data_IF_979483049771
#
_entry.id   IF_979483049771
#
_cell.length_a   1.000
_cell.length_b   1.000
_cell.length_c   1.000
_cell.angle_alpha   90.00
_cell.angle_beta   90.00
_cell.angle_gamma   90.00
#
_symmetry.space_group_name_H-M   'P 1'
#
loop_
_entity.id
_entity.type
_entity.pdbx_description
1 polymer ?
#
# COMPACT_ATOMS: atom_id res chain seq x y z
N UNK A 1 -0.34 12.44 -34.06
CA UNK A 1 0.02 11.30 -33.45
C UNK A 1 0.74 11.33 -31.95
N UNK A 2 1.33 12.39 -31.60
CA UNK A 2 2.05 13.16 -30.50
C UNK A 2 1.08 13.07 -29.27
N UNK A 3 -0.34 13.45 -29.56
CA UNK A 3 -1.35 13.94 -28.27
C UNK A 3 -1.45 12.48 -27.72
N UNK A 4 -1.92 11.19 -28.33
CA UNK A 4 -2.08 10.34 -28.39
C UNK A 4 -0.92 9.54 -27.25
N UNK A 5 -0.01 9.65 -27.51
CA UNK A 5 1.71 9.34 -26.68
C UNK A 5 1.52 9.79 -25.27
N UNK A 6 1.39 11.62 -25.49
CA UNK A 6 1.69 12.20 -23.95
C UNK A 6 0.72 11.52 -23.04
N UNK A 7 -0.85 11.34 -23.78
CA UNK A 7 -2.20 10.97 -22.77
C UNK A 7 -1.51 9.61 -22.33
N UNK A 8 -0.82 9.00 -23.10
CA UNK A 8 -0.84 7.58 -22.31
C UNK A 8 0.11 7.66 -21.63
N UNK A 9 1.22 8.31 -21.63
CA UNK A 9 2.35 8.17 -20.70
C UNK A 9 2.05 8.99 -19.33
N UNK A 10 1.35 9.92 -19.46
CA UNK A 10 0.86 10.55 -18.05
C UNK A 10 -0.42 9.39 -17.37
N UNK A 11 -1.42 8.58 -18.35
CA UNK A 11 -1.72 7.72 -17.47
C UNK A 11 -1.21 6.73 -17.01
N UNK A 12 -0.33 6.05 -17.55
CA UNK A 12 0.50 5.06 -16.76
C UNK A 12 1.48 5.93 -15.81
N UNK A 13 1.79 6.50 -15.79
CA UNK A 13 3.00 7.64 -14.80
C UNK A 13 2.02 7.62 -13.80
N UNK A 14 0.73 8.48 -13.97
CA UNK A 14 -0.06 9.00 -12.57
C UNK A 14 -1.07 7.38 -12.08
N UNK A 15 -1.34 6.35 -12.87
CA UNK A 15 -1.92 5.45 -12.43
C UNK A 15 -0.69 4.65 -11.17
N UNK A 16 0.62 4.53 -11.60
CA UNK A 16 1.46 3.81 -11.64
C UNK A 16 1.90 4.14 -10.29
N UNK A 17 1.88 5.57 -9.93
CA UNK A 17 2.69 6.69 -8.71
C UNK A 17 1.18 6.67 -7.95
N UNK A 18 -0.62 6.73 -8.96
CA UNK A 18 -1.44 6.94 -7.98
C UNK A 18 -1.64 5.70 -7.35
N UNK A 19 -1.77 4.89 -8.23
CA UNK A 19 -2.82 3.33 -7.91
C UNK A 19 -1.80 2.61 -7.23
N UNK A 20 -0.36 2.73 -6.84
CA UNK A 20 0.54 1.61 -6.66
C UNK A 20 0.33 0.75 -5.26
N UNK A 21 -0.06 1.62 -4.51
CA UNK A 21 -0.19 1.44 -3.18
C UNK A 21 -1.52 0.85 -2.97
N UNK A 22 -2.89 1.07 -3.50
CA UNK A 22 -4.24 0.81 -3.74
C UNK A 22 -3.79 -0.70 -4.52
N UNK A 23 -2.86 -0.97 -5.00
CA UNK A 23 -2.48 -2.35 -5.46
C UNK A 23 -2.09 -3.19 -4.62
N UNK A 24 -0.91 -3.05 -3.97
CA UNK A 24 -0.48 -3.86 -2.88
C UNK A 24 -1.72 -4.19 -1.52
N UNK A 25 -2.37 -2.83 -1.34
CA UNK A 25 -3.76 -3.36 -0.44
C UNK A 25 -4.68 -4.43 -0.94
N UNK A 26 -5.29 -4.23 -2.61
CA UNK A 26 -5.92 -5.33 -2.90
C UNK A 26 -5.31 -6.84 -2.79
N UNK A 27 -3.69 -6.83 -3.36
CA UNK A 27 -2.92 -7.76 -2.97
C UNK A 27 -3.08 -8.67 -1.37
N UNK A 28 -3.17 -7.89 -0.79
CA UNK A 28 -3.26 -8.38 0.83
C UNK A 28 -4.42 -8.46 1.51
N UNK A 29 -5.38 -8.13 0.82
CA UNK A 29 -6.90 -8.77 0.76
C UNK A 29 -7.14 -9.77 -0.23
N UNK A 30 -6.34 -9.81 -0.74
CA UNK A 30 -6.67 -11.36 -2.06
C UNK A 30 -5.82 -12.60 -1.04
N UNK A 31 -4.90 -12.32 -0.49
CA UNK A 31 -3.94 -13.53 0.35
C UNK A 31 -4.55 -13.61 1.93
N UNK A 32 -5.19 -12.53 2.40
CA UNK A 32 -6.20 -12.63 3.17
C UNK A 32 -7.41 -13.43 3.43
N UNK A 33 -7.86 -13.42 2.13
CA UNK A 33 -9.73 -14.19 2.01
C UNK A 33 -8.59 -15.59 1.44
N UNK A 34 -7.43 -15.75 0.47
CA UNK A 34 -7.15 -17.34 0.78
C UNK A 34 -7.00 -18.19 1.65
N UNK A 35 -5.90 -16.85 2.80
CA UNK A 35 -6.07 -17.34 3.82
C UNK A 35 -6.71 -18.08 5.18
N UNK A 36 -8.30 -17.20 4.91
CA UNK A 36 -9.25 -17.27 6.03
C UNK A 36 -9.87 -18.66 5.71
N UNK A 37 -9.73 -19.49 5.03
CA UNK A 37 -10.36 -21.33 4.46
C UNK A 37 -12.27 -20.44 4.48
N UNK A 38 -12.78 -21.26 3.43
CA UNK A 38 -14.26 -20.88 2.67
C UNK A 38 -14.86 -21.94 2.65
N UNK A 39 -16.28 -22.17 3.14
CA UNK A 39 -17.13 -23.11 2.71
C UNK A 39 -17.46 -22.71 1.18
N UNK A 40 -17.19 -24.11 0.61
CA UNK A 40 -16.74 -24.03 -1.02
C UNK A 40 -18.39 -24.44 -1.22
N UNK A 41 -19.07 -23.84 -2.46
CA UNK A 41 -20.41 -24.05 -2.46
C UNK A 41 -20.98 -25.31 -2.78
N UNK A 42 -20.09 -26.67 -2.89
CA UNK A 42 -20.16 -27.83 -2.38
C UNK A 42 -20.04 -28.41 -1.11
N UNK A 43 -20.37 -27.46 -0.17
CA UNK A 43 -19.80 -28.04 1.37
C UNK A 43 -18.62 -28.80 1.52
N UNK A 44 -17.66 -28.52 0.88
CA UNK A 44 -16.43 -28.47 1.40
C UNK A 44 -15.57 -27.91 2.23
N UNK A 45 -15.12 -27.97 3.07
CA UNK A 45 -14.42 -27.14 4.16
C UNK A 45 -12.68 -26.35 3.79
N UNK A 46 -12.69 -25.24 2.87
CA UNK A 46 -11.39 -25.30 2.96
C UNK A 46 -10.56 -24.68 4.59
N UNK A 47 -9.21 -25.56 4.65
CA UNK A 47 -8.94 -25.47 5.97
C UNK A 47 -8.17 -24.17 5.62
N UNK A 48 -8.09 -23.30 7.08
CA UNK A 48 -7.54 -21.88 6.86
C UNK A 48 -6.19 -22.41 6.83
N UNK A 49 -5.01 -21.56 6.00
CA UNK A 49 -3.64 -21.54 5.67
C UNK A 49 -3.26 -19.83 6.77
N UNK A 50 -2.64 -20.58 7.63
CA UNK A 50 -1.90 -19.13 8.16
C UNK A 50 -0.68 -18.98 7.87
N UNK A 51 -0.14 -19.47 6.75
CA UNK A 51 0.77 -18.65 5.87
C UNK A 51 0.54 -17.73 5.20
N UNK A 52 -0.76 -18.00 4.40
CA UNK A 52 -1.61 -16.86 3.76
C UNK A 52 -2.05 -15.62 4.39
N UNK A 53 -2.41 -16.25 5.95
CA UNK A 53 -3.11 -14.94 7.17
C UNK A 53 -1.96 -13.96 7.39
N UNK A 54 -0.76 -14.19 7.35
CA UNK A 54 0.07 -13.88 8.15
C UNK A 54 0.74 -12.62 6.89
N UNK A 55 0.89 -13.57 5.48
CA UNK A 55 1.67 -12.69 4.28
C UNK A 55 0.04 -11.47 4.17
N UNK A 56 -0.61 -11.52 4.44
CA UNK A 56 -2.32 -11.03 3.44
C UNK A 56 -1.65 -9.50 5.42
N UNK A 57 -1.69 -10.08 6.58
CA UNK A 57 -1.40 -8.68 7.64
C UNK A 57 0.00 -7.95 7.23
N UNK A 58 1.02 -8.81 6.80
CA UNK A 58 2.04 -8.46 6.62
C UNK A 58 2.28 -7.05 5.29
N UNK A 59 1.11 -7.34 4.33
CA UNK A 59 1.16 -6.57 3.12
C UNK A 59 0.38 -5.37 3.84
N UNK A 60 -0.88 -5.46 4.40
CA UNK A 60 -1.70 -4.53 5.18
C UNK A 60 -0.73 -3.77 6.07
N UNK A 61 0.76 -3.65 6.75
CA UNK A 61 1.58 -3.57 7.87
C UNK A 61 2.49 -2.96 6.87
N UNK A 62 2.90 -3.19 5.93
CA UNK A 62 3.36 -2.23 4.66
C UNK A 62 3.31 -1.26 4.24
N UNK A 63 1.72 -1.34 4.01
CA UNK A 63 0.54 -0.20 3.41
C UNK A 63 1.12 0.92 4.35
N UNK A 64 0.48 0.77 5.60
CA UNK A 64 0.40 1.85 7.11
C UNK A 64 1.91 2.17 6.86
N UNK A 65 2.40 1.37 6.88
CA UNK A 65 4.12 1.94 7.40
C UNK A 65 4.06 3.18 5.92
N UNK A 66 3.80 2.72 4.41
CA UNK A 66 4.38 3.32 3.91
C UNK A 66 3.52 4.53 3.01
N UNK A 67 1.97 4.84 4.04
CA UNK A 67 1.79 5.83 3.95
C UNK A 67 1.81 6.69 5.19
N UNK A 68 2.12 6.46 6.56
CA UNK A 68 3.00 7.02 7.60
C UNK A 68 4.09 7.74 7.41
N UNK A 69 5.39 6.78 6.60
CA UNK A 69 6.35 7.78 6.27
C UNK A 69 6.12 8.37 5.65
N UNK A 70 5.33 8.59 4.05
CA UNK A 70 4.46 9.66 3.08
C UNK A 70 4.34 10.68 3.61
N UNK A 71 2.97 11.09 4.95
CA UNK A 71 2.48 11.65 5.70
C UNK A 71 3.82 12.32 6.15
N UNK A 72 4.93 11.89 6.87
CA UNK A 72 5.60 12.29 7.85
C UNK A 72 6.60 13.30 6.63
N UNK A 73 6.61 12.60 5.62
CA UNK A 73 7.71 13.43 4.92
C UNK A 73 6.95 14.73 4.23
N UNK A 74 5.54 14.71 3.86
CA UNK A 74 4.98 15.82 3.05
C UNK A 74 5.05 16.77 4.12
N UNK A 75 4.47 16.36 5.60
CA UNK A 75 3.92 17.26 6.69
C UNK A 75 5.55 17.62 7.90
N UNK A 76 6.86 17.03 7.28
CA UNK A 76 8.12 17.23 7.91
C UNK A 76 8.30 18.78 8.35
N UNK A 77 8.11 19.59 7.41
CA UNK A 77 8.13 21.37 7.74
C UNK A 77 6.87 21.92 8.84
N UNK A 78 5.78 21.27 8.73
CA UNK A 78 4.64 22.05 9.76
C UNK A 78 5.17 21.43 11.27
N UNK A 79 5.49 19.76 11.02
CA UNK A 79 6.47 19.44 12.27
C UNK A 79 7.34 20.08 13.23
N UNK A 80 8.32 20.37 12.37
CA UNK A 80 9.35 21.32 12.79
C UNK A 80 9.26 22.36 13.20
N UNK A 81 8.14 23.44 12.56
CA UNK A 81 7.66 25.05 13.11
C UNK A 81 6.69 24.85 14.44
N UNK A 82 5.60 23.89 13.82
CA UNK A 82 4.63 24.02 15.23
C UNK A 82 4.67 22.97 16.29
N UNK A 83 5.42 21.86 16.28
CA UNK A 83 5.50 21.15 17.26
C UNK A 83 6.90 21.03 17.44
N UNK A 84 8.03 21.39 16.83
CA UNK A 84 9.52 21.58 17.18
C UNK A 84 10.01 19.70 17.30
N UNK A 85 9.24 19.17 16.28
CA UNK A 85 9.83 17.62 16.93
C UNK A 85 10.65 17.25 14.97
N UNK A 86 11.39 17.45 14.83
CA UNK A 86 12.31 16.68 13.95
C UNK A 86 12.21 15.40 13.50
N UNK A 87 11.31 15.27 12.64
CA UNK A 87 11.23 13.29 12.11
C UNK A 87 12.17 12.73 11.36
N UNK A 88 12.97 13.81 10.69
CA UNK A 88 13.87 13.38 9.83
C UNK A 88 15.45 13.75 9.67
N UNK A 89 16.33 12.96 9.78
CA UNK A 89 17.71 13.80 10.09
C UNK A 89 18.01 15.14 8.92
N UNK A 90 18.29 16.12 9.81
CA UNK A 90 19.27 16.97 8.53
C UNK A 90 20.09 16.69 7.66
N UNK A 91 20.96 15.62 7.75
CA UNK A 91 21.64 14.80 7.06
C UNK A 91 21.76 14.34 5.68
N UNK A 92 19.88 14.12 5.61
CA UNK A 92 19.22 13.55 4.32
C UNK A 92 18.87 14.83 3.03
N UNK A 93 19.46 16.03 3.31
CA UNK A 93 18.87 17.39 3.00
C UNK A 93 20.80 17.75 2.31
#
# INVERSE_FOLDING_TARGET
MHTIEAIARVLVVGLTLGAGLPVVFALGLRLRALGAGDENADGSITAPNPVYKAAGYFLFALVVAVVAVGILWVCRHTLDYHLGIQVFPASWY
#
